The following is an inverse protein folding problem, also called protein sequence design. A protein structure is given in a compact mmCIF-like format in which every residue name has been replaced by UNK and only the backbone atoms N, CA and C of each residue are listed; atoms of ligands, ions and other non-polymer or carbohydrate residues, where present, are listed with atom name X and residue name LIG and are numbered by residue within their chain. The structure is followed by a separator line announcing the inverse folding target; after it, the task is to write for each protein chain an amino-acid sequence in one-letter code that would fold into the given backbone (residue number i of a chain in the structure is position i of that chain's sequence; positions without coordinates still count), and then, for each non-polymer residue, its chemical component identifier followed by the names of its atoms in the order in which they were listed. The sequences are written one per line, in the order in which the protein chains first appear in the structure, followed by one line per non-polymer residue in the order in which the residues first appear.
data_IF_728883753990
#
_entry.id   IF_728883753990
#
_cell.length_a   1.000
_cell.length_b   1.000
_cell.length_c   1.000
_cell.angle_alpha   90.00
_cell.angle_beta   90.00
_cell.angle_gamma   90.00
#
_symmetry.space_group_name_H-M   'P 1'
#
loop_
_entity.id
_entity.type
_entity.pdbx_description
1 polymer ?
#
# COMPACT_ATOMS: atom_id res chain seq x y z
N UNK A 1 -5.61 11.02 25.32
CA UNK A 1 -6.71 11.62 24.59
C UNK A 1 -6.06 12.71 23.56
N UNK A 2 -5.14 13.36 23.57
CA UNK A 2 -4.32 14.07 22.49
C UNK A 2 -4.04 13.44 21.03
N UNK A 3 -3.62 12.35 21.48
CA UNK A 3 -4.15 11.55 20.01
C UNK A 3 -4.60 10.92 19.19
N UNK A 4 -6.05 10.79 19.67
CA UNK A 4 -7.54 10.62 19.33
C UNK A 4 -7.57 12.14 18.92
N UNK A 5 -7.42 13.39 19.15
CA UNK A 5 -7.79 14.60 18.90
C UNK A 5 -7.05 14.42 17.76
N UNK A 6 -5.69 14.89 17.73
CA UNK A 6 -4.56 14.89 16.63
C UNK A 6 -5.22 14.09 15.31
N UNK A 7 -5.40 12.61 15.40
CA UNK A 7 -6.00 11.48 14.52
C UNK A 7 -7.56 12.37 14.08
N UNK A 8 -8.15 12.94 15.07
CA UNK A 8 -9.45 13.51 14.56
C UNK A 8 -9.24 14.63 14.29
N UNK A 9 -8.72 15.63 14.61
CA UNK A 9 -8.02 17.26 13.80
C UNK A 9 -7.95 16.94 12.66
N UNK A 10 -6.62 15.95 11.97
CA UNK A 10 -6.12 15.71 10.86
C UNK A 10 -6.95 15.32 9.83
N UNK A 11 -8.03 14.33 10.24
CA UNK A 11 -8.85 13.85 10.01
C UNK A 11 -10.87 14.54 9.61
N UNK A 12 -10.71 15.22 10.46
CA UNK A 12 -12.48 16.34 10.65
C UNK A 12 -11.92 17.35 10.02
N UNK A 13 -10.66 18.08 9.92
CA UNK A 13 -10.20 19.40 9.29
C UNK A 13 -9.94 19.66 8.09
N UNK A 14 -9.57 18.53 7.73
CA UNK A 14 -9.62 18.29 6.04
C UNK A 14 -11.24 17.75 5.50
N UNK A 15 -11.70 17.02 5.55
CA UNK A 15 -13.41 16.15 5.13
C UNK A 15 -14.21 17.08 5.43
N UNK A 16 -14.04 18.30 6.39
CA UNK A 16 -15.24 19.07 6.47
C UNK A 16 -15.14 20.72 5.59
N UNK A 17 -14.14 20.57 5.11
CA UNK A 17 -13.80 21.51 3.77
C UNK A 17 -13.81 21.12 2.70
N UNK A 18 -15.18 22.01 1.70
CA UNK A 18 -15.30 21.02 0.82
C UNK A 18 -14.70 20.67 -0.03
N UNK A 19 -13.52 21.14 -0.54
CA UNK A 19 -12.24 21.46 -1.11
C UNK A 19 -11.52 20.45 -0.77
N UNK A 20 -11.42 19.90 0.33
CA UNK A 20 -10.44 18.84 0.34
C UNK A 20 -10.60 17.39 0.31
N UNK A 21 -12.10 17.40 0.71
CA UNK A 21 -12.67 16.00 0.26
C UNK A 21 -12.63 15.97 -1.02
N UNK A 22 -12.67 17.03 -2.01
CA UNK A 22 -12.74 17.06 -3.67
C UNK A 22 -11.34 16.64 -3.90
N UNK A 23 -10.27 17.09 -3.65
CA UNK A 23 -9.06 16.70 -3.77
C UNK A 23 -8.75 15.27 -3.31
N UNK A 24 -9.06 15.02 -1.99
CA UNK A 24 -8.71 13.73 -1.85
C UNK A 24 -9.41 12.50 -2.57
N UNK A 25 -10.76 12.55 -3.06
CA UNK A 25 -11.45 11.73 -3.89
C UNK A 25 -10.19 11.78 -5.20
N UNK A 26 -10.25 12.81 -5.66
CA UNK A 26 -9.72 12.60 -7.05
C UNK A 26 -8.80 11.93 -6.43
N UNK A 27 -7.25 12.24 -5.89
CA UNK A 27 -5.89 11.24 -5.66
C UNK A 27 -6.03 10.00 -5.80
N UNK A 28 -7.39 9.73 -4.58
CA UNK A 28 -7.95 8.06 -4.55
C UNK A 28 -8.52 8.00 -6.07
N UNK A 29 -9.53 8.29 -6.95
CA UNK A 29 -9.65 7.55 -7.91
C UNK A 29 -8.72 7.13 -9.12
N UNK A 30 -7.29 8.11 -9.06
CA UNK A 30 -6.37 8.04 -9.54
C UNK A 30 -5.45 7.08 -9.59
N UNK A 31 -5.27 7.01 -8.00
CA UNK A 31 -4.08 6.28 -7.41
C UNK A 31 -4.08 4.46 -8.17
N UNK A 32 -4.97 3.85 -7.76
CA UNK A 32 -5.17 2.16 -9.00
C UNK A 32 -4.79 2.31 -10.05
N UNK A 33 -4.39 3.00 -10.97
CA UNK A 33 -4.66 2.88 -12.46
C UNK A 33 -2.99 3.59 -12.53
N UNK A 34 -2.92 4.82 -11.97
CA UNK A 34 -1.43 5.06 -12.11
C UNK A 34 -0.20 3.79 -11.36
N UNK A 35 -0.68 3.30 -10.01
CA UNK A 35 0.22 2.16 -9.80
C UNK A 35 0.62 1.03 -10.96
N UNK A 36 -1.10 0.54 -11.51
CA UNK A 36 -0.70 -0.11 -12.52
C UNK A 36 -0.40 0.19 -14.04
N UNK A 37 -0.35 1.12 -14.56
CA UNK A 37 0.35 1.62 -15.46
C UNK A 37 1.60 1.89 -15.09
N UNK A 38 2.67 2.25 -14.07
CA UNK A 38 3.60 1.93 -13.79
C UNK A 38 4.27 1.21 -13.18
N UNK A 39 3.81 -0.10 -13.20
CA UNK A 39 5.04 -1.06 -12.25
C UNK A 39 4.82 -1.88 -13.80
N UNK A 40 3.60 -1.86 -14.54
CA UNK A 40 3.98 -2.59 -15.79
C UNK A 40 5.17 -1.54 -16.74
N UNK A 41 4.75 -0.59 -17.08
CA UNK A 41 6.15 -0.05 -17.66
C UNK A 41 7.39 -0.24 -17.37
N UNK A 42 7.70 -0.09 -15.70
CA UNK A 42 8.80 0.08 -15.28
C UNK A 42 9.39 -1.46 -15.66
N UNK A 43 8.39 -2.65 -15.42
CA UNK A 43 8.76 -3.65 -15.41
C UNK A 43 9.23 -4.80 -17.04
N UNK A 44 8.62 -3.78 -18.21
CA UNK A 44 8.58 -4.24 -19.50
C UNK A 44 10.03 -3.61 -19.65
N UNK A 45 10.50 -2.28 -19.45
CA UNK A 45 11.68 -1.67 -19.33
C UNK A 45 12.71 -2.13 -18.46
N UNK A 46 12.40 -3.22 -17.90
CA UNK A 46 13.63 -3.32 -16.41
C UNK A 46 14.53 -4.65 -17.33
N UNK A 47 15.62 -3.88 -17.14
CA UNK A 47 17.37 -4.23 -17.14
C UNK A 47 17.69 -5.86 -16.26
N UNK A 48 18.48 -6.31 -16.49
CA UNK A 48 18.95 -7.66 -15.82
C UNK A 48 19.33 -7.13 -14.18
N UNK A 49 19.92 -5.46 -13.91
CA UNK A 49 20.70 -5.05 -12.88
C UNK A 49 19.60 -4.96 -11.95
N UNK A 50 18.23 -5.31 -12.22
CA UNK A 50 17.01 -4.69 -11.47
C UNK A 50 16.69 -5.12 -9.95
N UNK A 51 16.94 -6.93 -10.07
CA UNK A 51 17.34 -7.87 -8.91
C UNK A 51 18.01 -7.00 -7.60
N UNK A 52 19.11 -7.09 -7.84
CA UNK A 52 20.22 -6.77 -6.83
C UNK A 52 19.96 -5.10 -6.41
N UNK A 53 19.19 -4.16 -7.02
CA UNK A 53 18.69 -3.58 -6.37
C UNK A 53 17.54 -3.41 -5.77
N UNK A 54 16.55 -3.99 -5.90
CA UNK A 54 15.11 -4.57 -5.59
C UNK A 54 15.89 -5.07 -3.57
N UNK A 55 16.65 -6.17 -3.51
CA UNK A 55 17.68 -6.62 -2.47
C UNK A 55 17.89 -5.74 -1.84
N UNK A 56 18.37 -4.60 -2.06
CA UNK A 56 19.17 -3.63 -1.28
C UNK A 56 17.79 -2.56 -0.92
N UNK A 57 16.80 -2.38 -1.60
CA UNK A 57 15.85 -1.68 -1.07
C UNK A 57 14.83 -2.52 -0.08
N UNK A 58 14.81 -3.66 0.11
CA UNK A 58 13.75 -4.50 0.75
C UNK A 58 14.99 -4.32 2.47
N UNK A 59 16.41 -4.46 2.48
CA UNK A 59 17.57 -4.32 3.40
C UNK A 59 16.74 -3.05 4.22
N UNK A 60 17.34 -1.79 3.55
CA UNK A 60 16.80 -0.46 4.14
C UNK A 60 15.96 -0.30 4.36
N UNK A 61 14.78 -1.17 4.16
CA UNK A 61 13.41 -0.95 4.13
C UNK A 61 12.81 -1.67 6.26
N UNK A 62 13.64 -2.86 5.78
CA UNK A 62 13.15 -3.96 7.38
C UNK A 62 14.32 -2.80 8.21
N UNK A 63 15.56 -2.66 7.85
CA UNK A 63 16.47 -1.93 8.65
C UNK A 63 15.50 -0.37 9.44
N UNK A 64 15.09 0.35 8.33
CA UNK A 64 14.16 1.79 8.52
C UNK A 64 13.03 1.94 9.58
N UNK A 65 12.34 0.57 8.95
CA UNK A 65 11.43 0.05 9.87
C UNK A 65 11.66 -0.36 11.20
N UNK A 66 12.69 -1.24 11.44
CA UNK A 66 13.02 -1.77 12.53
C UNK A 66 13.51 -0.17 13.64
N UNK A 67 14.59 0.50 13.05
CA UNK A 67 14.97 1.83 13.89
C UNK A 67 13.71 2.18 14.14
N UNK A 68 12.79 2.43 13.82
CA UNK A 68 11.40 3.68 13.32
C UNK A 68 10.55 2.89 15.07
N UNK A 69 10.39 1.49 14.62
CA UNK A 69 9.94 0.75 16.12
C UNK A 69 10.25 0.84 17.33
N UNK A 70 11.58 1.21 17.60
CA UNK A 70 12.87 1.04 18.76
C UNK A 70 12.52 2.77 19.29
N UNK A 71 12.19 3.66 17.94
CA UNK A 71 12.19 4.80 18.34
C UNK A 71 10.96 5.21 18.77
N UNK A 72 9.56 4.66 18.13
CA UNK A 72 8.53 4.63 18.42
C UNK A 72 7.97 4.23 20.27
N UNK A 73 8.74 2.90 20.43
CA UNK A 73 8.59 2.33 22.11
C UNK A 73 9.16 3.67 22.89
N UNK A 74 10.56 3.75 22.45
CA UNK A 74 11.40 4.86 23.28
C UNK A 74 10.47 6.47 23.58
N UNK A 75 10.17 6.68 22.39
CA UNK A 75 8.89 8.14 22.63
C UNK A 75 7.54 7.79 23.06
N UNK A 76 6.98 6.09 23.20
CA UNK A 76 5.80 6.26 23.96
C UNK A 76 6.52 6.10 25.41
N UNK A 77 7.65 5.77 25.89
CA UNK A 77 7.72 5.86 27.47
C UNK A 77 7.91 7.12 27.56
N UNK A 78 8.81 8.41 27.11
CA UNK A 78 8.98 9.16 27.12
C UNK A 78 7.43 10.37 27.30
N UNK A 79 6.25 9.85 26.40
CA UNK A 79 4.96 10.73 26.20
C UNK A 79 4.13 9.89 26.58
N UNK A 80 4.24 9.55 27.95
CA UNK A 80 2.37 8.56 28.41
C UNK A 80 1.55 9.11 28.02
N UNK A 81 0.55 8.63 26.78
CA UNK A 81 -0.26 8.96 26.80
C UNK A 81 -1.53 8.37 27.25
N UNK A 82 -1.55 9.18 28.23
CA UNK A 82 -3.12 8.14 29.35
C UNK A 82 -4.20 8.01 28.37
N UNK A 83 -4.84 6.88 28.47
CA UNK A 83 -6.71 7.00 27.80
C UNK A 83 -7.63 6.89 28.60
N UNK A 84 -7.95 7.62 29.01
CA UNK A 84 -8.97 7.40 29.86
C UNK A 84 -10.05 6.47 29.73
N UNK A 85 -10.16 5.21 30.11
CA UNK A 85 -11.16 4.34 29.84
C UNK A 85 -12.99 4.53 30.07
N UNK A 86 -13.26 5.56 29.24
CA UNK A 86 -14.37 5.77 28.83
C UNK A 86 -14.99 4.30 27.90
N UNK A 87 -15.53 3.21 29.29
CA UNK A 87 -16.50 2.44 29.21
C UNK A 87 -15.77 1.23 28.14
N UNK A 88 -15.44 0.18 28.09
CA UNK A 88 -14.80 -1.01 27.86
C UNK A 88 -15.98 -0.79 26.60
N UNK A 89 -15.59 -0.70 24.79
CA UNK A 89 -16.49 -1.37 23.92
C UNK A 89 -15.77 -2.51 23.69
N UNK A 90 -17.27 -3.65 23.52
CA UNK A 90 -16.56 -4.63 23.22
C UNK A 90 -16.25 -4.63 22.05
N UNK A 91 -14.78 -4.70 21.48
CA UNK A 91 -14.65 -3.96 20.18
C UNK A 91 -13.78 -5.62 20.71
N UNK A 92 -14.51 -7.05 19.83
CA UNK A 92 -14.24 -8.20 19.39
C UNK A 92 -13.06 -8.05 18.89
N UNK A 93 -11.67 -9.14 19.41
CA UNK A 93 -10.74 -9.09 18.99
C UNK A 93 -10.32 -9.33 17.41
N UNK A 94 -9.69 -8.56 16.47
CA UNK A 94 -9.95 -8.89 15.14
C UNK A 94 -9.59 -10.51 14.52
N UNK A 95 -9.77 -10.57 13.85
CA UNK A 95 -9.84 -11.86 12.69
C UNK A 95 -8.53 -12.39 12.99
N UNK A 96 -8.35 -13.80 13.35
CA UNK A 96 -7.30 -14.64 13.48
C UNK A 96 -6.22 -14.36 11.76
N UNK A 97 -5.16 -14.97 12.07
CA UNK A 97 -3.80 -14.65 11.52
C UNK A 97 -4.62 -15.81 9.99
N UNK A 98 -5.36 -16.79 10.09
CA UNK A 98 -5.80 -17.25 9.09
C UNK A 98 -6.57 -17.00 7.84
N UNK A 99 -7.53 -16.02 8.67
CA UNK A 99 -8.40 -15.21 7.80
C UNK A 99 -7.84 -14.17 7.18
N UNK A 100 -6.89 -13.73 8.04
CA UNK A 100 -5.68 -12.72 6.59
C UNK A 100 -5.49 -13.17 5.58
N UNK A 101 -4.58 -14.27 5.60
CA UNK A 101 -4.02 -14.98 4.74
C UNK A 101 -4.51 -15.67 3.85
N UNK A 102 -5.72 -15.70 4.21
CA UNK A 102 -6.84 -16.46 3.04
C UNK A 102 -7.25 -15.05 2.52
N UNK A 103 -7.97 -13.78 3.07
CA UNK A 103 -7.67 -12.36 2.20
C UNK A 103 -6.80 -12.11 0.88
N UNK A 104 -5.58 -12.02 1.96
CA UNK A 104 -4.39 -11.65 0.80
C UNK A 104 -4.86 -13.37 -0.34
N UNK A 105 -4.36 -14.32 -0.03
CA UNK A 105 -4.50 -15.21 -0.74
C UNK A 105 -5.48 -14.93 -1.93
N UNK A 106 -6.87 -14.66 -1.54
CA UNK A 106 -8.15 -14.15 -2.46
C UNK A 106 -8.06 -12.86 -3.38
N UNK A 107 -7.31 -11.53 -2.78
CA UNK A 107 -7.22 -10.37 -3.39
C UNK A 107 -6.19 -10.15 -4.41
N UNK A 108 -4.94 -11.20 -4.09
CA UNK A 108 -3.57 -11.13 -5.43
C UNK A 108 -4.09 -12.33 -6.59
N UNK A 109 -5.32 -12.92 -6.72
CA UNK A 109 -5.91 -13.89 -7.64
C UNK A 109 -7.25 -13.44 -7.88
N UNK A 110 -7.74 -11.95 -7.50
CA UNK A 110 -9.05 -11.65 -7.75
C UNK A 110 -8.76 -11.22 -9.44
N UNK A 111 -9.84 -10.89 -9.99
CA UNK A 111 -10.39 -10.82 -11.47
C UNK A 111 -9.67 -9.30 -11.69
N UNK A 112 -8.51 -9.37 -12.90
CA UNK A 112 -8.02 -7.73 -12.96
C UNK A 112 -8.44 -6.46 -12.94
N UNK A 113 -9.99 -6.62 -13.94
CA UNK A 113 -10.89 -5.91 -13.99
C UNK A 113 -11.12 -5.15 -12.70
N UNK A 114 -11.59 -6.58 -11.31
CA UNK A 114 -11.75 -6.33 -10.49
C UNK A 114 -11.26 -5.59 -9.58
N UNK A 115 -9.78 -5.61 -9.41
CA UNK A 115 -8.74 -5.25 -8.70
C UNK A 115 -9.20 -3.98 -8.63
N UNK A 116 -8.97 -3.72 -9.91
CA UNK A 116 -8.53 -1.95 -10.42
C UNK A 116 -9.90 -1.15 -10.07
N UNK A 117 -11.19 -1.93 -10.00
CA UNK A 117 -12.48 -1.33 -9.42
C UNK A 117 -12.62 -0.87 -8.30
N UNK A 118 -12.07 -1.95 -7.69
CA UNK A 118 -12.27 -1.80 -6.07
C UNK A 118 -10.90 -1.29 -4.98
N UNK A 119 -10.17 -1.21 -6.23
CA UNK A 119 -8.80 -0.75 -5.49
C UNK A 119 -7.64 -1.54 -4.50
N UNK A 120 -8.13 -2.74 -4.99
CA UNK A 120 -7.40 -3.82 -4.32
C UNK A 120 -6.05 -4.02 -4.98
N UNK A 121 -4.88 -3.42 -4.07
CA UNK A 121 -3.46 -2.71 -4.53
C UNK A 121 -2.99 -3.99 -4.78
N UNK A 122 -3.18 -5.18 -3.92
CA UNK A 122 -2.15 -6.38 -3.91
C UNK A 122 -2.70 -7.42 -5.31
N UNK A 123 -4.21 -7.44 -5.53
CA UNK A 123 -4.05 -7.95 -7.06
C UNK A 123 -4.01 -6.91 -7.89
N UNK A 124 -3.82 -5.82 -8.15
CA UNK A 124 -3.33 -4.98 -9.31
C UNK A 124 -1.93 -4.92 -8.99
N UNK A 125 -0.87 -4.96 -8.16
CA UNK A 125 0.78 -5.22 -8.46
C UNK A 125 0.63 -6.60 -9.11
N UNK A 126 0.20 -7.62 -8.82
CA UNK A 126 0.55 -8.48 -9.45
C UNK A 126 -0.22 -9.19 -10.60
N UNK A 127 -1.61 -8.23 -11.44
CA UNK A 127 -1.87 -8.62 -12.38
C UNK A 127 -1.02 -7.29 -13.35
N UNK A 128 -0.35 -6.60 -12.61
CA UNK A 128 0.75 -5.36 -13.72
C UNK A 128 1.76 -5.89 -13.55
N UNK A 129 2.17 -7.06 -12.54
CA UNK A 129 3.63 -7.67 -12.92
C UNK A 129 3.46 -8.35 -14.21
N UNK A 130 2.09 -9.26 -13.87
CA UNK A 130 1.93 -10.31 -15.09
C UNK A 130 2.10 -10.14 -16.65
N UNK A 131 1.41 -8.28 -16.86
CA UNK A 131 1.19 -7.95 -17.95
C UNK A 131 2.24 -6.99 -18.66
N UNK A 132 3.32 -6.49 -17.09
CA UNK A 132 4.87 -5.72 -17.32
C UNK A 132 5.39 -7.18 -18.17
N UNK A 133 5.44 -8.17 -17.44
CA UNK A 133 5.94 -9.75 -18.09
C UNK A 133 5.61 -10.07 -19.50
N UNK A 134 4.99 -10.00 -19.60
CA UNK A 134 3.84 -10.48 -21.08
C UNK A 134 4.80 -9.20 -22.11
N UNK A 135 4.69 -8.24 -21.99
CA UNK A 135 4.95 -6.97 -22.72
C UNK A 135 6.62 -7.35 -22.74
N UNK A 136 7.10 -7.57 -21.91
CA UNK A 136 8.59 -7.43 -22.05
C UNK A 136 9.02 -8.79 -22.85
N UNK A 137 8.29 -9.70 -22.79
CA UNK A 137 9.09 -11.15 -23.70
C UNK A 137 8.16 -10.94 -25.26
N UNK A 138 7.34 -10.77 -25.38
CA UNK A 138 6.11 -9.60 -26.95
C UNK A 138 7.56 -8.51 -27.64
N UNK A 139 7.99 -7.92 -26.87
CA UNK A 139 8.23 -6.60 -27.14
C UNK A 139 10.26 -7.04 -28.29
N UNK A 140 10.03 -8.58 -27.35
CA UNK A 140 12.11 -8.73 -27.79
C UNK A 140 12.10 -9.43 -28.86
N UNK A 141 10.90 -10.17 -29.17
CA UNK A 141 11.00 -11.08 -30.68
C UNK A 141 10.46 -10.34 -31.98
N UNK A 142 9.46 -9.32 -31.78
CA UNK A 142 9.11 -8.61 -32.98
C UNK A 142 9.81 -7.17 -33.55
N UNK A 143 10.54 -6.30 -32.52
CA UNK A 143 10.96 -5.24 -32.80
C UNK A 143 12.60 -5.03 -32.75
N UNK A 144 13.12 -6.23 -33.03
CA UNK A 144 14.80 -5.77 -33.26
C UNK A 144 15.34 -6.89 -35.02
N UNK A 145 14.26 -6.83 -35.25
CA UNK A 145 14.19 -7.39 -36.76
C UNK A 145 13.51 -6.16 -37.55
N UNK A 146 14.20 -4.98 -37.74
CA UNK A 146 13.99 -3.89 -38.72
C UNK A 146 15.42 -3.10 -38.20
#
# INVERSE_FOLDING_TARGET
DYWCYFRSFHSKSFNNWPTGTLFVSALKAVAPLLVFVLVASALSKAKSGIASRFKTVIIFYLFSTFIAAIVAVLGSHLFPVGMHLTAASNVSAPSGLEEILTNILTTIFSNPIKSLTEGEYLGILFWSFVFGIALKIVASDNTKKI
#
